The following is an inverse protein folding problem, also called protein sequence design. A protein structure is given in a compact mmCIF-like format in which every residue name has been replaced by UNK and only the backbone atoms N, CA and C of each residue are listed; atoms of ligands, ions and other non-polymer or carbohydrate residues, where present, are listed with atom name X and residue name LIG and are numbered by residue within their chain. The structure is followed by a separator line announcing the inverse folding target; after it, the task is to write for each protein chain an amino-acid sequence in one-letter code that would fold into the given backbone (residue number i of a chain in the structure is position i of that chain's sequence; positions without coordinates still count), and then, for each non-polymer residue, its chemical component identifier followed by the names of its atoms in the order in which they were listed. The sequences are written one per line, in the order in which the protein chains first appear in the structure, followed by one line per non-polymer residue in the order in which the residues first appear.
data_IF_124247851323
#
_entry.id   IF_124247851323
#
_cell.length_a   1.000
_cell.length_b   1.000
_cell.length_c   1.000
_cell.angle_alpha   90.00
_cell.angle_beta   90.00
_cell.angle_gamma   90.00
#
_symmetry.space_group_name_H-M   'P 1'
#
loop_
_entity.id
_entity.type
_entity.pdbx_description
1 polymer ?
#
# COMPACT_ATOMS: atom_id res chain seq x y z
N UNK A 1 -8.07 -10.82 -15.52
CA UNK A 1 -9.27 -10.17 -15.73
C UNK A 1 -10.49 -11.23 -15.48
N UNK A 2 -10.65 -12.11 -14.17
CA UNK A 2 -11.43 -13.35 -14.74
C UNK A 2 -12.41 -12.61 -14.19
N UNK A 3 -13.99 -12.29 -14.88
CA UNK A 3 -15.41 -12.03 -14.71
C UNK A 3 -15.86 -13.20 -14.21
N UNK A 4 -16.11 -13.07 -12.92
CA UNK A 4 -16.96 -14.10 -12.12
C UNK A 4 -18.33 -13.86 -12.41
N UNK A 5 -18.60 -14.40 -13.43
CA UNK A 5 -20.11 -14.64 -14.28
C UNK A 5 -20.81 -15.60 -13.72
N UNK A 6 -21.55 -15.68 -12.85
CA UNK A 6 -22.28 -16.50 -11.69
C UNK A 6 -23.82 -16.23 -13.00
N UNK A 7 -23.56 -16.64 -14.24
CA UNK A 7 -24.94 -16.58 -15.07
C UNK A 7 -25.82 -17.48 -13.98
N UNK A 8 -27.18 -16.85 -13.72
CA UNK A 8 -28.43 -17.87 -13.11
C UNK A 8 -28.90 -18.36 -14.36
N UNK A 9 -28.88 -19.52 -14.55
CA UNK A 9 -30.01 -20.47 -15.17
C UNK A 9 -31.44 -20.24 -14.44
N UNK A 10 -32.10 -19.68 -14.98
CA UNK A 10 -33.83 -19.71 -14.44
C UNK A 10 -34.47 -21.58 -14.50
N UNK A 11 -34.35 -21.96 -13.75
CA UNK A 11 -35.62 -23.28 -13.78
C UNK A 11 -35.74 -24.02 -12.55
N UNK A 12 -36.64 -24.05 -12.05
CA UNK A 12 -37.46 -24.83 -10.82
C UNK A 12 -36.87 -24.79 -9.65
N UNK A 13 -37.38 -24.17 -8.86
CA UNK A 13 -37.16 -24.52 -7.01
C UNK A 13 -38.45 -25.68 -7.05
N UNK A 14 -37.24 -26.60 -6.50
CA UNK A 14 -37.50 -27.75 -5.54
C UNK A 14 -36.74 -28.24 -4.87
N UNK A 15 -35.54 -28.15 -3.73
CA UNK A 15 -35.11 -29.01 -3.53
C UNK A 15 -33.27 -27.47 -2.68
N UNK A 16 -33.26 -28.13 -2.01
CA UNK A 16 -31.98 -27.70 -1.66
C UNK A 16 -30.77 -28.61 -2.27
N UNK A 17 -30.90 -28.93 -3.25
CA UNK A 17 -29.59 -29.48 -3.80
C UNK A 17 -27.91 -29.09 -3.81
N UNK A 18 -27.49 -29.75 -3.21
CA UNK A 18 -25.97 -30.01 -2.91
C UNK A 18 -24.92 -29.20 -3.60
N UNK A 19 -25.60 -28.92 -4.81
CA UNK A 19 -24.77 -28.41 -6.20
C UNK A 19 -24.49 -26.99 -5.91
N UNK A 20 -24.94 -26.44 -4.93
CA UNK A 20 -24.19 -24.69 -4.45
C UNK A 20 -23.13 -24.68 -3.40
N UNK A 21 -23.25 -26.22 -2.47
CA UNK A 21 -22.39 -26.25 -1.23
C UNK A 21 -21.37 -27.21 -1.71
N UNK A 22 -21.44 -28.00 -2.76
CA UNK A 22 -20.46 -28.52 -3.85
C UNK A 22 -19.20 -27.60 -4.70
N UNK A 23 -20.08 -26.47 -4.79
CA UNK A 23 -19.65 -25.49 -5.76
C UNK A 23 -18.20 -24.82 -4.73
N UNK A 24 -18.62 -24.45 -3.52
CA UNK A 24 -18.08 -23.36 -2.26
C UNK A 24 -17.11 -24.70 -1.70
N UNK A 25 -17.49 -26.14 -1.92
CA UNK A 25 -16.86 -27.08 -1.63
C UNK A 25 -15.49 -27.06 -2.17
N UNK A 26 -15.11 -26.64 -3.28
CA UNK A 26 -14.04 -26.69 -4.16
C UNK A 26 -13.31 -25.30 -4.60
N UNK A 27 -13.37 -24.67 -3.84
CA UNK A 27 -12.53 -23.63 -3.72
C UNK A 27 -11.94 -23.71 -2.40
N UNK A 28 -10.82 -22.65 -2.75
CA UNK A 28 -9.38 -22.97 -1.57
C UNK A 28 -10.44 -22.00 -0.13
N UNK A 29 -11.19 -21.34 -0.47
CA UNK A 29 -11.85 -20.34 0.52
C UNK A 29 -13.09 -21.12 1.71
N UNK A 30 -12.14 -21.20 2.53
CA UNK A 30 -13.28 -21.71 4.07
C UNK A 30 -13.71 -20.24 4.64
N UNK A 31 -14.44 -19.84 3.81
CA UNK A 31 -15.71 -18.64 4.50
C UNK A 31 -16.45 -18.87 5.15
N UNK A 32 -16.53 -19.00 6.80
CA UNK A 32 -17.28 -18.94 7.97
C UNK A 32 -18.03 -17.51 7.76
N UNK A 33 -19.14 -17.53 6.86
CA UNK A 33 -20.22 -16.51 7.54
C UNK A 33 -20.88 -16.91 8.72
N UNK A 34 -20.33 -16.16 9.29
CA UNK A 34 -20.93 -16.18 10.69
C UNK A 34 -22.33 -15.06 10.26
N UNK A 35 -23.44 -15.98 10.66
CA UNK A 35 -24.53 -14.54 9.87
C UNK A 35 -25.15 -14.30 11.50
N UNK A 36 -24.78 -12.95 11.69
CA UNK A 36 -25.29 -12.05 13.00
C UNK A 36 -26.65 -12.19 12.69
N UNK A 37 -27.32 -12.32 13.94
CA UNK A 37 -28.53 -12.75 13.73
C UNK A 37 -29.38 -11.52 13.43
N UNK A 38 -29.53 -10.46 12.46
CA UNK A 38 -29.95 -9.51 12.73
C UNK A 38 -30.72 -8.70 11.42
N UNK A 39 -30.14 -9.54 10.12
CA UNK A 39 -30.81 -9.34 9.31
C UNK A 39 -32.19 -10.42 8.53
N UNK A 40 -33.00 -9.98 8.99
CA UNK A 40 -34.55 -10.43 8.39
C UNK A 40 -34.33 -10.31 7.40
N UNK A 41 -34.16 -11.33 6.36
CA UNK A 41 -34.25 -11.76 4.70
C UNK A 41 -36.24 -11.69 5.05
N UNK A 42 -36.29 -10.66 4.35
CA UNK A 42 -38.13 -10.55 5.22
C UNK A 42 -38.93 -11.98 3.74
N UNK A 43 -39.37 -12.75 4.48
CA UNK A 43 -40.21 -13.78 3.89
C UNK A 43 -41.32 -12.90 3.23
N UNK A 44 -42.03 -13.01 1.89
CA UNK A 44 -42.91 -12.37 1.62
C UNK A 44 -44.11 -12.81 2.42
N UNK A 45 -45.29 -12.19 2.67
CA UNK A 45 -46.52 -12.40 3.13
C UNK A 45 -47.44 -13.29 1.96
N UNK A 46 -47.41 -14.64 1.72
CA UNK A 46 -48.93 -15.02 1.56
C UNK A 46 -48.97 -15.82 2.91
N UNK A 47 -50.38 -15.63 3.09
CA UNK A 47 -51.20 -16.89 4.12
C UNK A 47 -50.40 -17.95 3.67
N UNK A 48 -50.01 -18.86 4.58
CA UNK A 48 -49.76 -20.48 4.65
C UNK A 48 -48.26 -20.27 5.02
N UNK A 49 -47.85 -21.74 5.76
CA UNK A 49 -46.92 -22.42 6.29
C UNK A 49 -45.39 -22.49 5.28
N UNK A 50 -45.84 -21.49 4.06
CA UNK A 50 -43.86 -21.66 3.42
C UNK A 50 -43.47 -20.33 3.61
N UNK A 51 -42.60 -20.09 4.27
CA UNK A 51 -41.24 -18.89 4.34
C UNK A 51 -40.47 -18.87 3.57
N UNK A 52 -41.35 -18.71 1.97
CA UNK A 52 -40.30 -18.17 0.74
C UNK A 52 -39.46 -17.22 0.85
N UNK A 53 -37.79 -17.78 0.76
CA UNK A 53 -36.74 -16.99 0.37
C UNK A 53 -37.24 -15.67 -0.81
N UNK A 54 -37.39 -14.52 -0.38
CA UNK A 54 -36.77 -13.68 -1.63
C UNK A 54 -35.77 -13.35 -2.19
N UNK A 55 -35.55 -14.20 -3.30
CA UNK A 55 -33.90 -14.52 -3.57
C UNK A 55 -33.05 -13.24 -4.07
N UNK A 56 -33.53 -12.47 -4.57
CA UNK A 56 -33.34 -11.13 -5.15
C UNK A 56 -32.53 -10.59 -3.60
N UNK A 57 -33.10 -10.52 -2.43
CA UNK A 57 -32.60 -9.65 -1.49
C UNK A 57 -31.87 -10.22 -0.86
N UNK A 58 -31.69 -12.08 -1.08
CA UNK A 58 -30.94 -12.81 -0.53
C UNK A 58 -29.44 -12.78 -1.12
N UNK A 59 -29.81 -12.44 -2.84
CA UNK A 59 -28.70 -12.50 -3.75
C UNK A 59 -27.83 -11.45 -2.86
N UNK A 60 -28.53 -9.92 -2.99
CA UNK A 60 -28.00 -8.44 -2.48
C UNK A 60 -27.45 -8.21 -1.10
N UNK A 61 -27.94 -9.13 -0.20
CA UNK A 61 -27.28 -9.46 1.34
C UNK A 61 -26.19 -10.06 1.23
N UNK A 62 -25.92 -11.20 0.12
CA UNK A 62 -24.28 -12.05 0.38
C UNK A 62 -23.62 -11.05 -0.25
N UNK A 63 -23.95 -10.44 -1.36
CA UNK A 63 -22.80 -9.69 -1.88
C UNK A 63 -22.33 -8.56 -0.85
N UNK A 64 -23.28 -7.76 -0.31
CA UNK A 64 -23.22 -6.88 0.98
C UNK A 64 -21.93 -7.48 2.04
N UNK A 65 -22.50 -9.05 2.65
CA UNK A 65 -21.91 -9.66 3.07
C UNK A 65 -20.24 -9.88 2.69
N UNK A 66 -20.10 -10.59 1.40
CA UNK A 66 -18.77 -10.36 1.04
C UNK A 66 -17.91 -9.25 0.77
N UNK A 67 -18.61 -8.38 0.14
CA UNK A 67 -17.64 -6.70 0.15
C UNK A 67 -17.35 -6.59 1.65
N UNK A 68 -17.90 -6.80 2.36
CA UNK A 68 -17.25 -6.67 3.85
C UNK A 68 -16.81 -7.32 4.51
N UNK A 69 -16.69 -8.61 4.57
CA UNK A 69 -15.62 -9.70 4.57
C UNK A 69 -14.32 -9.27 3.54
N UNK A 70 -14.68 -8.81 2.59
CA UNK A 70 -13.49 -8.63 2.09
C UNK A 70 -12.56 -7.12 2.32
N UNK A 71 -12.95 -6.34 3.04
CA UNK A 71 -12.97 -4.88 3.41
C UNK A 71 -12.23 -5.29 4.59
N UNK A 72 -13.04 -6.42 5.47
CA UNK A 72 -12.25 -6.45 7.13
C UNK A 72 -11.04 -7.79 6.58
N UNK A 73 -10.64 -8.19 5.68
CA UNK A 73 -9.83 -9.37 5.29
C UNK A 73 -9.99 -10.43 5.68
N UNK A 74 -11.24 -10.69 5.50
CA UNK A 74 -11.82 -12.30 5.76
C UNK A 74 -11.78 -13.09 4.76
N UNK A 75 -12.03 -12.62 3.63
CA UNK A 75 -11.81 -13.34 2.06
C UNK A 75 -10.96 -12.51 1.77
N UNK A 76 -9.77 -13.36 1.00
CA UNK A 76 -8.93 -13.07 -0.26
C UNK A 76 -9.13 -13.37 -1.59
N UNK A 77 -8.35 -12.44 -2.67
CA UNK A 77 -8.33 -12.80 -3.91
C UNK A 77 -6.96 -12.70 -4.47
N UNK A 78 -6.38 -14.29 -4.39
CA UNK A 78 -5.28 -14.19 -4.98
C UNK A 78 -4.48 -13.38 -6.16
N UNK A 79 -5.23 -13.09 -7.11
CA UNK A 79 -5.02 -12.76 -8.37
C UNK A 79 -5.08 -10.79 -7.91
N UNK A 80 -5.67 -10.57 -6.97
CA UNK A 80 -5.94 -9.01 -6.52
C UNK A 80 -4.90 -8.36 -5.88
N UNK A 81 -4.35 -7.17 -6.37
CA UNK A 81 -3.55 -6.37 -5.67
C UNK A 81 -4.21 -5.87 -4.36
N UNK A 82 -5.09 -5.48 -4.34
CA UNK A 82 -5.96 -4.86 -3.02
C UNK A 82 -6.77 -5.86 -2.06
N UNK A 83 -6.79 -7.02 -2.68
CA UNK A 83 -7.88 -8.14 -1.49
C UNK A 83 -6.81 -9.63 -1.52
N UNK A 84 -4.89 -9.32 -1.64
CA UNK A 84 -4.41 -10.56 -1.41
C UNK A 84 -4.53 -10.73 -0.04
N UNK A 85 -4.29 -12.36 0.20
CA UNK A 85 -3.79 -12.88 1.72
C UNK A 85 -2.39 -12.41 1.95
N UNK A 86 -2.10 -11.77 2.85
CA UNK A 86 -0.87 -11.44 3.73
C UNK A 86 -0.35 -12.66 3.80
N UNK A 87 -0.60 -14.00 3.91
CA UNK A 87 0.49 -15.54 4.21
C UNK A 87 0.58 -15.45 2.80
N UNK A 88 0.27 -14.85 1.83
CA UNK A 88 0.65 -15.10 0.41
C UNK A 88 2.19 -14.60 0.11
N UNK A 89 1.92 -13.36 0.83
CA UNK A 89 3.70 -12.46 0.44
C UNK A 89 4.53 -13.47 2.22
N UNK A 90 3.98 -14.17 2.43
CA UNK A 90 5.03 -14.86 3.67
C UNK A 90 5.80 -16.25 2.96
N UNK A 91 6.76 -16.08 3.90
CA UNK A 91 7.44 -17.62 3.14
C UNK A 91 6.60 -18.37 3.78
N UNK A 92 6.49 -19.76 2.66
CA UNK A 92 5.39 -20.74 3.01
C UNK A 92 5.59 -21.67 4.51
N UNK A 93 4.68 -22.15 4.67
CA UNK A 93 4.78 -22.71 6.59
C UNK A 93 6.00 -24.44 5.61
N UNK A 94 5.46 -24.96 4.39
CA UNK A 94 6.14 -26.04 3.77
C UNK A 94 7.80 -25.56 4.52
N UNK A 95 8.09 -24.25 3.19
CA UNK A 95 9.31 -23.92 3.21
C UNK A 95 9.85 -23.55 4.38
N UNK A 96 9.56 -22.83 5.25
CA UNK A 96 9.65 -22.45 6.56
C UNK A 96 10.33 -23.58 7.74
N UNK A 97 9.69 -24.63 7.60
CA UNK A 97 10.04 -25.91 7.84
C UNK A 97 11.49 -26.52 7.85
N UNK A 98 12.05 -25.93 6.15
CA UNK A 98 14.00 -25.83 6.43
C UNK A 98 13.82 -24.56 6.39
N UNK A 99 14.46 -24.10 7.90
CA UNK A 99 14.51 -22.56 8.11
C UNK A 99 16.17 -22.33 7.67
N UNK A 100 17.26 -23.31 8.25
CA UNK A 100 18.34 -23.53 7.77
C UNK A 100 18.54 -23.02 6.07
N UNK A 101 17.99 -23.89 5.13
CA UNK A 101 18.38 -23.68 3.77
C UNK A 101 17.77 -22.46 3.61
N UNK A 102 16.55 -21.70 3.98
CA UNK A 102 15.99 -20.71 3.86
C UNK A 102 17.23 -19.91 4.23
N UNK A 103 17.91 -19.63 5.08
CA UNK A 103 18.10 -18.97 5.78
C UNK A 103 19.97 -18.41 5.02
N UNK A 104 20.29 -19.90 4.45
CA UNK A 104 21.82 -19.62 4.05
C UNK A 104 21.21 -19.32 2.48
N UNK A 105 20.25 -19.62 2.14
CA UNK A 105 19.85 -18.57 0.20
C UNK A 105 19.67 -17.22 0.96
N UNK A 106 19.39 -16.52 1.81
CA UNK A 106 18.97 -15.15 2.41
C UNK A 106 20.53 -14.69 2.51
N UNK A 107 21.73 -15.32 2.50
CA UNK A 107 22.75 -15.07 2.98
C UNK A 107 23.20 -13.92 3.31
N UNK A 108 22.43 -13.53 4.49
CA UNK A 108 22.56 -12.14 5.46
C UNK A 108 23.24 -13.07 6.73
N UNK A 109 24.79 -12.60 7.25
CA UNK A 109 25.26 -12.98 7.55
C UNK A 109 25.40 -12.68 9.43
N UNK A 110 23.92 -11.71 9.59
CA UNK A 110 23.36 -11.24 10.70
C UNK A 110 21.93 -12.37 10.84
N UNK A 111 21.57 -12.85 10.24
CA UNK A 111 20.51 -13.58 10.06
C UNK A 111 20.84 -15.39 10.39
N UNK A 112 22.15 -15.79 10.15
CA UNK A 112 22.80 -17.28 10.34
C UNK A 112 23.51 -17.46 11.71
N UNK A 113 23.87 -16.09 12.43
CA UNK A 113 24.24 -16.34 13.60
C UNK A 113 23.31 -16.32 14.61
N UNK A 114 23.44 -17.08 15.85
CA UNK A 114 23.17 -17.44 16.79
C UNK A 114 22.07 -15.50 17.31
N UNK A 115 20.87 -15.13 17.53
CA UNK A 115 20.63 -13.95 17.76
C UNK A 115 21.02 -13.24 19.41
N UNK A 116 21.40 -14.43 20.16
CA UNK A 116 22.23 -14.06 21.43
C UNK A 116 23.45 -13.50 20.97
N UNK A 117 24.00 -14.13 20.58
CA UNK A 117 25.36 -13.28 20.07
C UNK A 117 25.54 -11.58 19.46
N UNK A 118 24.23 -12.19 18.43
CA UNK A 118 24.37 -10.64 17.16
C UNK A 118 23.79 -9.77 17.99
N UNK A 119 23.05 -9.86 19.38
CA UNK A 119 22.31 -9.16 20.47
C UNK A 119 23.36 -8.50 21.38
N UNK A 120 24.09 -9.51 22.10
CA UNK A 120 25.30 -8.99 22.86
C UNK A 120 26.36 -8.57 21.44
N UNK A 121 27.17 -8.40 21.04
CA UNK A 121 27.36 -7.54 20.31
C UNK A 121 26.98 -5.79 20.36
N UNK A 122 26.11 -5.95 19.38
CA UNK A 122 25.20 -4.78 19.80
C UNK A 122 24.98 -3.96 21.26
N UNK A 123 24.63 -4.96 22.30
CA UNK A 123 24.71 -4.43 23.00
C UNK A 123 26.09 -4.17 23.82
N UNK A 124 27.36 -4.61 23.15
CA UNK A 124 28.40 -4.01 23.65
C UNK A 124 29.06 -3.04 22.77
N UNK A 125 28.42 -2.69 21.30
CA UNK A 125 28.83 -1.88 20.67
C UNK A 125 28.01 -0.52 21.35
N UNK A 126 26.75 -0.97 21.70
CA UNK A 126 25.88 0.44 22.29
C UNK A 126 26.65 0.66 23.76
N UNK A 127 26.97 0.16 24.77
CA UNK A 127 28.12 0.42 26.11
C UNK A 127 28.86 1.33 25.71
N UNK A 128 30.01 0.34 24.79
CA UNK A 128 31.03 1.54 24.31
C UNK A 128 30.63 2.73 23.87
N UNK A 129 29.77 2.66 23.35
CA UNK A 129 29.17 4.51 22.64
C UNK A 129 28.81 4.96 23.49
N UNK A 130 28.39 4.28 24.97
CA UNK A 130 27.64 5.53 26.04
C UNK A 130 29.06 5.65 26.68
N UNK A 131 30.43 4.47 26.83
CA UNK A 131 31.27 5.23 27.82
C UNK A 131 31.90 6.09 27.41
N UNK A 132 32.14 5.85 25.75
CA UNK A 132 32.82 6.80 24.81
C UNK A 132 31.94 8.54 25.45
N UNK A 133 31.02 8.66 24.89
CA UNK A 133 30.27 9.73 25.02
C UNK A 133 30.23 10.13 26.27
N UNK A 134 30.24 9.70 27.25
CA UNK A 134 30.53 10.18 28.71
C UNK A 134 31.82 10.42 28.87
N UNK A 135 32.12 9.88 28.59
CA UNK A 135 34.14 10.24 28.84
C UNK A 135 34.44 11.88 28.02
N UNK A 136 34.07 11.62 26.81
CA UNK A 136 34.27 12.79 26.07
C UNK A 136 33.30 14.40 26.68
N UNK A 137 31.91 13.91 26.98
CA UNK A 137 30.91 14.93 27.91
C UNK A 137 31.97 15.40 29.40
N UNK A 138 32.86 14.50 30.18
CA UNK A 138 33.52 14.67 31.14
C UNK A 138 35.11 15.18 31.10
N UNK A 139 35.35 15.39 29.96
CA UNK A 139 36.49 15.78 29.07
C UNK A 139 36.62 16.92 28.64
N UNK A 140 35.17 17.47 28.36
CA UNK A 140 34.23 19.01 27.97
C UNK A 140 34.86 18.56 26.47
N UNK A 141 35.30 17.51 25.42
CA UNK A 141 35.90 17.45 23.91
C UNK A 141 34.92 17.62 23.27
N UNK A 142 33.03 17.83 23.61
CA UNK A 142 32.14 17.93 22.62
C UNK A 142 31.64 19.46 22.91
N UNK A 143 32.26 20.01 21.43
CA UNK A 143 32.56 21.39 21.14
C UNK A 143 30.39 21.98 21.61
N UNK A 144 29.94 21.35 21.30
CA UNK A 144 28.38 21.26 20.94
C UNK A 144 27.48 21.45 22.25
N UNK A 145 27.80 20.79 23.15
CA UNK A 145 27.14 20.24 24.67
C UNK A 145 28.04 21.64 26.05
N UNK A 146 27.16 22.54 26.13
CA UNK A 146 27.22 23.30 27.52
C UNK A 146 26.79 22.51 28.70
N UNK A 147 27.71 22.75 29.52
CA UNK A 147 27.54 21.92 30.96
C UNK A 147 27.54 23.13 31.79
N UNK A 148 26.36 23.19 32.36
CA UNK A 148 26.12 24.07 32.96
C UNK A 148 25.51 23.74 34.73
N UNK A 149 26.28 24.20 35.46
CA UNK A 149 26.65 23.79 37.30
C UNK A 149 27.34 23.12 37.43
N UNK A 150 27.71 22.66 38.54
CA UNK A 150 28.86 22.12 39.14
C UNK A 150 27.99 21.26 40.30
N UNK A 151 28.84 20.20 40.84
CA UNK A 151 28.06 18.97 40.86
C UNK A 151 27.06 18.28 41.08
N UNK A 152 26.25 18.24 41.62
CA UNK A 152 24.68 17.43 41.80
C UNK A 152 23.90 17.44 41.13
N UNK A 153 24.20 19.52 40.55
CA UNK A 153 23.00 19.76 39.55
C UNK A 153 23.47 20.67 38.39
N UNK A 154 24.51 19.49 37.69
CA UNK A 154 25.01 19.41 36.26
C UNK A 154 23.61 19.26 35.36
N UNK A 155 23.60 19.87 34.44
CA UNK A 155 22.41 19.97 33.50
C UNK A 155 23.37 20.64 32.73
N UNK A 156 23.33 19.34 31.19
CA UNK A 156 24.00 19.60 29.88
C UNK A 156 22.01 19.90 28.99
N UNK A 157 23.03 21.23 28.12
CA UNK A 157 22.22 21.54 27.07
C UNK A 157 23.14 21.30 25.72
N UNK A 158 22.59 20.64 25.03
CA UNK A 158 22.75 20.76 23.43
C UNK A 158 22.71 21.87 23.09
N UNK A 159 23.57 22.35 22.29
CA UNK A 159 23.79 23.59 21.18
C UNK A 159 23.19 23.03 19.85
N UNK A 160 21.91 23.43 19.40
CA UNK A 160 21.86 23.07 18.51
C UNK A 160 22.29 24.61 17.47
N UNK A 161 23.67 24.38 16.88
CA UNK A 161 23.55 25.68 16.00
C UNK A 161 22.44 26.07 15.22
N UNK A 162 21.81 27.47 15.50
CA UNK A 162 21.44 28.22 15.22
C UNK A 162 20.66 28.20 13.53
N UNK A 163 22.03 27.91 13.20
CA UNK A 163 21.42 28.24 11.80
C UNK A 163 21.99 26.26 11.50
N UNK A 164 20.94 25.79 10.66
CA UNK A 164 21.68 24.74 9.82
C UNK A 164 22.74 24.86 8.87
N UNK A 165 23.94 24.61 9.06
CA UNK A 165 24.59 24.24 8.00
C UNK A 165 23.41 24.13 6.58
N UNK A 166 23.25 25.08 5.92
CA UNK A 166 22.39 24.50 4.72
C UNK A 166 22.73 23.26 4.18
N UNK A 167 21.97 22.33 4.28
CA UNK A 167 22.25 21.07 3.63
C UNK A 167 22.15 21.19 2.02
N UNK A 168 21.55 21.72 1.51
CA UNK A 168 21.50 22.39 0.69
C UNK A 168 23.62 23.29 -0.01
N UNK A 169 24.57 22.87 -1.06
CA UNK A 169 25.36 23.32 -1.39
C UNK A 169 24.80 24.70 -1.75
N UNK A 170 25.47 25.88 -1.37
CA UNK A 170 25.30 27.18 -2.08
C UNK A 170 24.70 27.17 -3.46
N UNK A 171 25.25 26.52 -4.21
CA UNK A 171 24.93 26.11 -5.62
C UNK A 171 22.87 25.37 -5.75
N UNK A 172 22.77 24.91 -5.06
CA UNK A 172 21.09 24.88 -5.25
C UNK A 172 20.69 25.28 -4.75
N UNK A 173 20.53 26.68 -3.85
CA UNK A 173 19.94 27.87 -3.54
C UNK A 173 20.14 29.00 -4.44
N UNK A 174 21.02 28.40 -5.29
CA UNK A 174 20.57 29.65 -6.92
C UNK A 174 20.04 29.35 -7.95
N UNK A 175 19.48 28.32 -7.76
CA UNK A 175 18.60 27.10 -8.82
C UNK A 175 16.82 27.79 -8.17
N UNK A 176 16.51 28.44 -9.61
CA UNK A 176 15.04 28.57 -9.27
C UNK A 176 13.97 27.22 -8.44
N UNK A 177 13.78 27.60 -7.81
CA UNK A 177 12.08 26.09 -7.22
C UNK A 177 11.47 26.30 -7.98
N UNK A 178 11.31 25.28 -8.76
CA UNK A 178 10.03 24.62 -9.75
C UNK A 178 9.41 23.87 -8.97
N UNK A 179 7.74 23.70 -9.13
CA UNK A 179 6.53 23.56 -8.94
C UNK A 179 6.47 21.95 -9.59
N UNK A 180 6.73 20.77 -8.75
CA UNK A 180 6.55 19.39 -8.87
C UNK A 180 5.86 19.14 -10.23
N UNK A 181 4.35 19.76 -10.67
CA UNK A 181 3.90 19.70 -11.24
C UNK A 181 3.98 20.20 -12.55
N UNK A 182 4.72 21.75 -12.42
CA UNK A 182 5.33 22.16 -13.71
C UNK A 182 6.62 20.90 -14.17
N UNK A 183 7.09 20.67 -13.30
CA UNK A 183 8.55 19.92 -13.52
C UNK A 183 7.70 18.77 -14.54
N UNK A 184 6.57 17.98 -13.94
CA UNK A 184 6.00 16.78 -14.66
C UNK A 184 5.35 16.91 -15.97
N UNK A 185 4.60 18.26 -16.00
CA UNK A 185 4.37 19.00 -17.33
C UNK A 185 5.05 18.95 -18.26
N UNK A 186 6.19 19.36 -17.96
CA UNK A 186 7.57 19.99 -19.00
C UNK A 186 8.61 18.68 -19.25
N UNK A 187 8.28 17.01 -18.39
CA UNK A 187 9.02 16.14 -18.51
C UNK A 187 7.75 15.37 -19.59
N UNK A 188 6.64 15.64 -19.82
CA UNK A 188 5.21 15.15 -20.08
C UNK A 188 5.71 15.72 -21.81
N UNK A 189 5.81 16.87 -22.11
CA UNK A 189 5.63 17.51 -23.22
C UNK A 189 7.17 17.00 -23.75
N UNK A 190 8.06 16.30 -23.32
CA UNK A 190 9.75 15.96 -24.03
C UNK A 190 9.58 14.45 -23.71
N UNK A 191 8.87 13.63 -23.54
CA UNK A 191 8.85 12.13 -23.09
C UNK A 191 7.70 11.53 -23.14
N UNK A 192 6.69 12.04 -23.66
CA UNK A 192 5.11 11.55 -24.03
C UNK A 192 4.38 10.55 -23.34
N UNK A 193 5.26 10.54 -21.61
CA UNK A 193 4.98 9.10 -20.98
C UNK A 193 3.62 9.54 -20.55
N UNK A 194 2.94 10.42 -20.81
CA UNK A 194 1.19 10.38 -19.91
C UNK A 194 0.52 9.67 -21.46
N UNK A 195 0.72 9.25 -22.36
CA UNK A 195 0.21 8.16 -23.35
C UNK A 195 0.29 7.04 -22.83
N UNK A 196 0.63 6.51 -21.89
CA UNK A 196 1.11 5.49 -21.05
C UNK A 196 -0.12 5.06 -19.99
N UNK A 197 -1.15 6.03 -19.86
CA UNK A 197 -1.96 6.10 -18.72
C UNK A 197 -3.04 5.52 -19.61
N UNK A 198 -3.23 3.83 -20.19
CA UNK A 198 -4.79 4.11 -20.53
C UNK A 198 -5.80 3.49 -19.42
N UNK A 199 -6.61 3.62 -19.87
CA UNK A 199 -7.79 3.08 -19.09
C UNK A 199 -8.05 1.78 -18.94
N UNK A 200 -8.88 0.97 -18.08
CA UNK A 200 -8.58 -0.20 -17.94
C UNK A 200 -9.55 -1.62 -18.67
N UNK A 201 -10.41 -0.39 -19.34
CA UNK A 201 -11.65 -1.04 -20.37
C UNK A 201 -10.96 -0.52 -21.89
N UNK A 202 -10.33 -0.22 -22.22
CA UNK A 202 -9.54 -0.20 -23.85
C UNK A 202 -10.43 0.47 -24.41
N UNK A 203 -11.15 -0.68 -25.10
CA UNK A 203 -12.28 -0.01 -26.16
C UNK A 203 -13.41 0.85 -26.36
N UNK A 204 -13.83 1.31 -25.28
CA UNK A 204 -15.00 2.37 -24.86
C UNK A 204 -15.00 2.98 -24.10
N UNK A 205 -14.36 3.92 -24.06
CA UNK A 205 -14.28 4.84 -23.37
C UNK A 205 -15.00 6.31 -23.64
N UNK A 206 -16.29 6.93 -22.44
CA UNK A 206 -16.74 7.70 -22.62
C UNK A 206 -15.85 9.14 -22.07
N UNK A 207 -15.12 9.24 -21.35
CA UNK A 207 -14.48 9.99 -20.61
C UNK A 207 -12.55 9.68 -21.05
N UNK A 208 -12.17 10.63 -21.48
CA UNK A 208 -10.17 10.69 -21.64
C UNK A 208 -10.35 11.14 -20.40
N UNK A 209 -9.18 10.52 -19.59
CA UNK A 209 -8.82 10.99 -18.57
C UNK A 209 -8.16 12.18 -18.27
N UNK A 210 -8.25 13.31 -17.91
CA UNK A 210 -7.55 14.91 -17.80
C UNK A 210 -6.24 14.32 -17.13
N UNK A 211 -5.46 14.93 -17.71
CA UNK A 211 -4.54 14.88 -17.28
C UNK A 211 -3.79 15.61 -16.04
N UNK A 212 -4.36 16.93 -15.58
CA UNK A 212 -4.55 17.16 -14.33
C UNK A 212 -4.52 16.15 -13.62
N UNK A 213 -5.47 15.05 -13.30
CA UNK A 213 -5.87 14.23 -12.33
C UNK A 213 -5.25 12.80 -12.38
N UNK A 214 -4.47 12.64 -13.45
CA UNK A 214 -3.38 11.50 -13.49
C UNK A 214 -2.15 12.27 -12.85
N UNK A 215 -1.64 13.21 -12.96
CA UNK A 215 -0.68 13.77 -12.31
C UNK A 215 -0.47 14.02 -10.96
N UNK A 216 -2.03 14.78 -10.57
CA UNK A 216 -2.58 14.85 -9.24
C UNK A 216 -2.19 14.01 -8.27
N UNK A 217 -2.94 12.45 -9.03
CA UNK A 217 -2.66 11.36 -8.12
C UNK A 217 -1.23 10.70 -8.60
N UNK A 218 -0.32 10.85 -9.40
CA UNK A 218 1.08 10.56 -9.20
C UNK A 218 1.47 10.88 -8.09
N UNK A 219 1.63 12.36 -7.91
CA UNK A 219 2.06 13.17 -6.93
C UNK A 219 2.08 13.15 -6.03
N UNK A 220 0.80 12.83 -5.75
CA UNK A 220 0.31 12.25 -4.24
C UNK A 220 0.18 10.82 -3.50
N UNK A 221 0.64 9.93 -5.19
CA UNK A 221 1.05 8.80 -4.52
C UNK A 221 2.93 8.57 -4.36
N UNK A 222 3.44 9.20 -5.10
CA UNK A 222 4.59 9.51 -4.83
C UNK A 222 5.14 10.25 -3.69
N UNK A 223 4.60 10.97 -3.50
CA UNK A 223 4.96 11.56 -2.05
C UNK A 223 4.73 11.33 -0.83
N UNK A 224 3.22 10.07 -0.97
CA UNK A 224 2.70 9.64 -0.02
C UNK A 224 1.98 10.45 0.81
N UNK A 225 1.35 11.25 0.16
CA UNK A 225 0.18 12.65 0.56
C UNK A 225 -0.87 11.99 0.80
N UNK A 226 -1.18 10.91 -0.61
CA UNK A 226 -2.55 10.79 0.16
C UNK A 226 -3.11 11.58 -1.26
N UNK A 227 -4.45 10.83 -1.54
CA UNK A 227 -5.24 11.12 -2.87
C UNK A 227 -6.85 12.17 -1.97
N UNK A 228 -6.60 11.73 -0.89
CA UNK A 228 -7.44 12.97 -0.19
C UNK A 228 -7.05 14.27 0.16
N UNK A 229 -5.81 14.48 0.92
CA UNK A 229 -5.40 15.40 1.19
C UNK A 229 -4.83 16.46 -0.56
N UNK A 230 -4.41 15.57 -0.92
CA UNK A 230 -4.08 15.96 -2.58
C UNK A 230 -5.49 17.26 -3.49
N UNK A 231 -6.45 16.34 -3.27
CA UNK A 231 -7.77 16.80 -3.79
C UNK A 231 -8.32 18.01 -2.99
N UNK A 232 -7.81 18.54 -1.87
CA UNK A 232 -7.85 19.21 -0.73
C UNK A 232 -7.06 20.87 -1.27
N UNK A 233 -5.82 20.20 -1.76
CA UNK A 233 -4.91 21.56 -1.76
C UNK A 233 -4.80 21.55 -3.37
N UNK A 234 -4.89 20.73 -4.73
CA UNK A 234 -5.49 20.75 -5.89
C UNK A 234 -6.57 21.59 -6.18
N UNK A 235 -7.59 21.66 -5.38
CA UNK A 235 -9.16 22.16 -5.54
C UNK A 235 -9.48 20.48 -6.46
N UNK A 236 -9.12 19.60 -6.60
CA UNK A 236 -9.41 18.58 -7.63
C UNK A 236 -10.57 17.88 -6.64
N UNK A 237 -11.54 16.88 -7.21
CA UNK A 237 -12.78 16.01 -6.53
C UNK A 237 -11.84 14.77 -6.36
N UNK A 238 -11.87 14.63 -4.97
CA UNK A 238 -11.65 13.30 -4.63
C UNK A 238 -11.90 12.27 -5.10
N UNK A 239 -13.04 11.99 -5.49
CA UNK A 239 -13.97 11.13 -6.05
C UNK A 239 -13.39 10.63 -7.46
N UNK A 240 -13.24 12.16 -8.26
CA UNK A 240 -12.12 11.88 -9.91
C UNK A 240 -11.17 11.51 -9.47
N UNK A 241 -9.79 11.65 -8.58
CA UNK A 241 -8.78 11.22 -8.15
C UNK A 241 -8.62 9.53 -7.84
N UNK A 242 -9.76 8.80 -7.20
CA UNK A 242 -10.03 7.76 -6.89
C UNK A 242 -10.10 7.23 -7.92
N UNK A 243 -11.02 7.47 -9.25
CA UNK A 243 -11.63 7.04 -10.38
C UNK A 243 -10.63 6.94 -11.28
N UNK A 244 -9.86 8.12 -11.26
CA UNK A 244 -8.86 8.29 -12.06
C UNK A 244 -7.65 7.40 -11.32
N UNK A 245 -6.97 7.16 -10.09
CA UNK A 245 -6.43 6.45 -9.90
C UNK A 245 -6.84 4.82 -10.06
N UNK A 246 -7.71 4.35 -9.78
CA UNK A 246 -8.67 2.95 -10.29
C UNK A 246 -8.30 2.67 -11.87
N UNK A 247 -8.57 3.27 -12.43
CA UNK A 247 -8.71 3.46 -14.23
C UNK A 247 -7.29 3.45 -14.50
N UNK A 248 -6.71 4.39 -14.32
CA UNK A 248 -5.51 4.40 -14.89
C UNK A 248 -4.16 4.31 -14.71
N UNK A 249 -4.06 4.24 -12.98
CA UNK A 249 -2.55 4.25 -12.45
C UNK A 249 -2.59 2.44 -12.07
N UNK A 250 -2.13 1.77 -12.62
CA UNK A 250 -2.01 0.32 -13.11
C UNK A 250 -0.35 0.35 -13.05
N UNK A 251 0.34 -0.96 -12.68
CA UNK A 251 1.30 -1.60 -12.99
C UNK A 251 2.44 -1.19 -13.65
N UNK A 252 1.52 -1.86 -14.82
CA UNK A 252 1.79 -1.93 -16.02
C UNK A 252 1.91 -0.76 -16.69
N UNK A 253 1.00 0.18 -16.35
CA UNK A 253 1.05 1.95 -17.18
C UNK A 253 2.37 2.08 -16.05
N UNK A 254 2.42 2.23 -14.93
CA UNK A 254 3.36 3.33 -13.89
C UNK A 254 4.69 2.30 -14.78
N UNK A 255 5.04 1.13 -15.03
CA UNK A 255 5.96 0.75 -15.65
C UNK A 255 6.28 1.47 -16.74
N UNK A 256 5.30 1.25 -17.66
CA UNK A 256 5.13 1.98 -19.43
C UNK A 256 5.79 3.46 -19.51
N UNK A 257 5.17 4.16 -18.06
CA UNK A 257 5.26 5.57 -18.21
C UNK A 257 7.18 5.46 -17.83
N UNK A 258 7.36 5.15 -16.77
CA UNK A 258 8.53 4.47 -16.21
C UNK A 258 9.87 4.92 -17.36
N UNK A 259 9.37 3.53 -18.47
CA UNK A 259 10.08 3.23 -19.58
C UNK A 259 10.22 4.45 -20.70
N UNK A 260 9.41 5.14 -20.82
CA UNK A 260 9.32 5.72 -21.76
C UNK A 260 10.10 7.64 -20.87
N UNK A 261 9.90 7.72 -19.87
CA UNK A 261 11.23 8.63 -19.02
C UNK A 261 12.56 7.90 -19.15
N UNK A 262 12.71 7.18 -18.63
CA UNK A 262 14.53 6.09 -19.28
C UNK A 262 14.57 6.12 -20.02
N UNK A 263 14.18 5.82 -21.27
CA UNK A 263 14.53 5.77 -22.64
C UNK A 263 14.72 7.13 -23.20
N UNK A 264 13.98 8.42 -23.14
CA UNK A 264 14.15 9.42 -23.66
C UNK A 264 15.00 10.17 -22.71
N UNK A 265 15.48 10.24 -21.42
CA UNK A 265 16.80 10.39 -20.60
C UNK A 265 18.01 9.61 -21.42
N UNK A 266 17.93 8.10 -21.54
CA UNK A 266 18.97 7.56 -22.39
C UNK A 266 19.49 8.33 -23.27
N UNK A 267 18.60 8.99 -24.36
CA UNK A 267 18.83 9.42 -25.54
C UNK A 267 19.26 10.84 -25.66
N UNK A 268 19.35 11.61 -24.18
CA UNK A 268 19.90 12.48 -24.09
C UNK A 268 21.59 12.68 -24.24
N UNK A 269 21.98 13.11 -25.01
CA UNK A 269 23.45 13.26 -25.08
C UNK A 269 24.19 13.99 -23.93
N UNK A 270 25.28 13.06 -23.24
CA UNK A 270 25.74 13.76 -21.86
C UNK A 270 26.74 14.86 -22.67
#
# INVERSE_FOLDING_TARGET
MILLVLTSTREHACGVDDVCLSMLSQAPFRVRVTLAERFRVTFGERRGKDRQLDVDRYEFLVYRLLRKALEAGNVYVGDSNEFRSFEDDLIRPERWKNKAAVLEEIGSPVLLAPIEQTLATFLAELEEKFEHVNRRLENGDNKHIKIAGSGDKRRWTLIYPSEEEPINSPFYGQLPGIGIADLLRFVAGKTDFMKAFTHVLGRYIKQEADPRHILACVVAMGTNMGLWKMAEVSGLGHSALMTTARNFLRAETLHAANDAISNATAALSM
#
